data_IF_086848055648
#
_entry.id   IF_086848055648
#
_cell.length_a   1.000
_cell.length_b   1.000
_cell.length_c   1.000
_cell.angle_alpha   90.00
_cell.angle_beta   90.00
_cell.angle_gamma   90.00
#
_symmetry.space_group_name_H-M   'P 1'
#
loop_
_entity.id
_entity.type
_entity.pdbx_description
1 polymer ?
#
# COMPACT_ATOMS: atom_id res chain seq x y z
N UNK A 1 -10.90 17.74 6.17
CA UNK A 1 -11.00 16.35 6.12
C UNK A 1 -10.27 15.62 5.60
N UNK A 2 -10.53 14.53 6.76
CA UNK A 2 -9.04 13.64 6.61
C UNK A 2 -9.07 12.54 5.18
N UNK A 3 -8.04 12.51 4.45
CA UNK A 3 -8.35 11.54 3.40
C UNK A 3 -7.87 10.10 3.51
N UNK A 4 -8.11 9.02 3.15
CA UNK A 4 -7.18 7.93 3.23
C UNK A 4 -7.15 7.46 1.91
N UNK A 5 -5.74 6.50 1.67
CA UNK A 5 -5.63 6.64 0.49
C UNK A 5 -5.17 5.08 0.53
N UNK A 6 -5.60 3.84 -0.12
CA UNK A 6 -4.54 2.78 -0.43
C UNK A 6 -4.10 2.68 -1.62
N UNK A 7 -3.00 1.99 -2.11
CA UNK A 7 -1.88 1.74 -2.61
C UNK A 7 -1.29 0.42 -2.90
N UNK A 8 -0.81 -0.15 -3.60
CA UNK A 8 0.19 -1.12 -3.94
C UNK A 8 0.99 -0.64 -3.64
N UNK A 9 2.41 -1.39 -3.27
CA UNK A 9 3.99 -1.32 -3.10
C UNK A 9 4.47 -0.62 -4.26
N UNK A 10 4.27 -1.19 -5.57
CA UNK A 10 4.51 -0.58 -7.08
C UNK A 10 4.37 0.55 -7.53
N UNK A 11 2.80 0.51 -7.37
CA UNK A 11 2.08 2.30 -7.22
C UNK A 11 2.73 3.27 -6.88
N UNK A 12 2.52 2.98 -5.31
CA UNK A 12 3.17 3.85 -4.34
C UNK A 12 4.66 4.48 -4.51
N UNK A 13 5.80 4.23 -5.33
CA UNK A 13 6.56 4.17 -5.77
C UNK A 13 6.69 5.58 -6.85
N UNK A 14 5.76 5.68 -7.99
CA UNK A 14 5.34 6.70 -8.33
C UNK A 14 4.95 8.03 -7.91
N UNK A 15 4.58 7.67 -6.53
CA UNK A 15 4.22 9.07 -6.24
C UNK A 15 4.74 9.58 -4.82
N UNK A 16 5.92 9.04 -4.64
CA UNK A 16 6.88 8.69 -3.35
C UNK A 16 7.31 10.12 -2.95
N UNK A 17 7.73 11.02 -4.21
CA UNK A 17 8.27 12.01 -3.94
C UNK A 17 6.74 13.43 -3.31
N UNK A 18 5.46 12.90 -3.54
CA UNK A 18 4.81 13.84 -3.04
C UNK A 18 4.49 13.99 -0.92
N UNK A 19 5.35 12.91 -0.56
CA UNK A 19 5.53 12.59 0.87
C UNK A 19 6.11 14.03 0.85
N UNK A 20 6.69 14.64 0.51
CA UNK A 20 7.52 15.99 0.94
C UNK A 20 6.31 16.73 0.96
N UNK A 21 5.46 16.87 -0.46
CA UNK A 21 4.47 17.68 0.34
C UNK A 21 3.36 17.71 0.83
N UNK A 22 3.17 16.31 1.25
CA UNK A 22 2.07 16.56 2.06
C UNK A 22 2.74 16.58 3.47
N UNK A 23 3.88 16.11 3.84
CA UNK A 23 4.32 16.44 5.20
C UNK A 23 4.69 18.52 5.60
N UNK A 24 5.00 19.36 4.19
CA UNK A 24 5.51 20.43 4.59
C UNK A 24 4.04 20.90 4.62
N UNK A 25 2.76 20.75 4.16
CA UNK A 25 1.60 21.12 4.28
C UNK A 25 0.60 20.45 5.45
N UNK A 26 1.22 19.79 6.09
CA UNK A 26 0.78 18.90 6.69
C UNK A 26 -0.51 18.34 6.75
N UNK A 27 -0.92 17.98 5.48
CA UNK A 27 -1.87 17.12 4.84
C UNK A 27 -2.82 16.41 5.79
N UNK A 28 -3.56 16.36 5.84
CA UNK A 28 -4.40 14.83 6.77
C UNK A 28 -4.69 14.28 5.81
N UNK A 29 -3.73 13.43 5.50
CA UNK A 29 -4.29 12.04 4.66
C UNK A 29 -3.28 11.00 5.18
N UNK A 30 -3.62 9.66 5.17
CA UNK A 30 -3.42 8.52 5.73
C UNK A 30 -3.40 7.71 4.66
N UNK A 31 -1.69 6.88 4.42
CA UNK A 31 -1.80 6.16 3.43
C UNK A 31 -1.75 4.78 4.14
N UNK A 32 -2.25 3.39 3.06
CA UNK A 32 -1.83 2.40 3.66
C UNK A 32 -1.49 1.44 1.98
N UNK A 33 -0.13 1.48 2.48
CA UNK A 33 0.72 0.41 1.48
C UNK A 33 0.32 -0.77 1.66
N UNK A 34 0.45 -1.51 0.14
CA UNK A 34 -0.24 -2.94 0.35
C UNK A 34 1.29 -3.23 0.23
N UNK A 35 2.67 -3.83 0.69
CA UNK A 35 3.64 -4.51 0.22
C UNK A 35 3.09 -5.72 0.34
N UNK A 36 3.04 -6.50 -1.42
CA UNK A 36 3.32 -8.01 -1.55
C UNK A 36 4.46 -8.20 -2.70
N UNK A 37 5.54 -7.19 -2.45
CA UNK A 37 6.31 -7.75 -3.01
C UNK A 37 6.53 -7.67 -4.77
N UNK A 38 5.77 -6.48 -4.97
CA UNK A 38 6.01 -5.70 -6.62
C UNK A 38 4.77 -5.93 -6.78
N UNK A 39 4.41 -6.08 -8.71
CA UNK A 39 2.86 -5.96 -9.15
C UNK A 39 2.11 -7.24 -9.11
N UNK A 40 1.45 -7.87 -7.48
CA UNK A 40 1.18 -8.68 -7.19
C UNK A 40 -0.26 -9.41 -8.87
N UNK A 41 -0.64 -8.46 -8.88
CA UNK A 41 -1.62 -8.47 -10.34
C UNK A 41 -1.45 -9.36 -11.43
N UNK A 42 -0.64 -8.56 -11.66
CA UNK A 42 -0.02 -8.67 -13.13
C UNK A 42 1.22 -9.95 -12.85
N UNK A 43 1.20 -10.48 -11.98
CA UNK A 43 2.16 -11.80 -11.80
C UNK A 43 1.23 -12.61 -11.57
N UNK A 44 -0.21 -12.36 -11.15
CA UNK A 44 -1.18 -13.64 -11.56
C UNK A 44 -1.67 -13.56 -12.81
N UNK A 45 -1.71 -12.41 -13.30
CA UNK A 45 -2.03 -12.74 -14.82
C UNK A 45 -1.39 -13.18 -15.98
N UNK A 46 -0.21 -13.45 -15.16
CA UNK A 46 1.13 -13.75 -16.33
C UNK A 46 0.98 -15.07 -16.11
N UNK A 47 0.82 -15.87 -14.93
CA UNK A 47 0.57 -16.95 -14.32
C UNK A 47 -0.71 -17.69 -14.67
N UNK A 48 -1.97 -17.03 -14.64
CA UNK A 48 -3.10 -17.49 -15.23
C UNK A 48 -3.09 -17.94 -16.91
N UNK A 49 -2.06 -16.53 -17.33
CA UNK A 49 -1.90 -17.06 -18.82
C UNK A 49 -0.86 -18.03 -19.32
N UNK A 50 -0.16 -18.58 -18.51
CA UNK A 50 0.85 -19.42 -18.40
C UNK A 50 2.05 -18.96 -19.05
N UNK A 51 2.26 -18.13 -18.70
CA UNK A 51 3.54 -16.41 -18.89
C UNK A 51 4.97 -17.12 -18.12
N UNK A 52 5.78 -17.03 -17.91
CA UNK A 52 7.12 -16.55 -17.25
C UNK A 52 6.58 -15.33 -16.28
N UNK A 53 7.08 -15.31 -15.61
CA UNK A 53 6.61 -13.67 -14.63
C UNK A 53 7.81 -12.62 -15.44
N UNK A 54 7.43 -11.71 -15.64
CA UNK A 54 8.69 -11.00 -16.53
C UNK A 54 8.41 -8.84 -15.98
N UNK A 55 9.33 -8.57 -15.60
CA UNK A 55 9.05 -6.96 -14.84
C UNK A 55 8.27 -7.06 -13.91
N UNK A 56 7.25 -7.93 -13.35
CA UNK A 56 6.64 -8.36 -12.24
C UNK A 56 7.42 -8.14 -10.44
N UNK A 57 8.14 -8.96 -10.70
CA UNK A 57 9.22 -8.72 -9.55
C UNK A 57 9.94 -7.75 -9.25
N UNK A 58 9.64 -6.53 -8.37
CA UNK A 58 10.63 -5.70 -7.85
C UNK A 58 11.30 -5.75 -6.93
N UNK A 59 12.75 -5.09 -6.16
CA UNK A 59 13.24 -5.09 -5.17
C UNK A 59 12.50 -4.78 -4.05
N UNK A 60 12.63 -5.84 -3.31
CA UNK A 60 12.08 -5.32 -1.90
C UNK A 60 12.75 -4.09 -1.47
N UNK A 61 11.48 -3.49 -1.15
CA UNK A 61 11.98 -2.06 -0.34
C UNK A 61 11.52 -2.09 0.88
N UNK A 62 11.90 -1.41 2.44
CA UNK A 62 11.36 -1.02 3.60
C UNK A 62 10.68 0.11 3.09
N UNK A 63 9.39 0.03 3.09
CA UNK A 63 8.56 0.80 2.98
C UNK A 63 8.39 2.10 4.03
N UNK A 64 7.97 1.48 5.33
CA UNK A 64 8.32 2.11 6.53
C UNK A 64 9.13 2.64 6.90
N UNK A 65 10.72 2.49 6.48
CA UNK A 65 12.04 3.67 6.59
C UNK A 65 11.68 4.50 6.10
N UNK A 66 11.02 4.47 4.38
CA UNK A 66 10.53 5.45 3.62
C UNK A 66 10.13 6.61 4.16
N UNK A 67 8.85 5.81 4.88
CA UNK A 67 8.22 6.96 5.52
C UNK A 67 9.05 7.97 6.85
N UNK A 68 9.54 6.85 7.60
CA UNK A 68 10.51 7.11 8.64
C UNK A 68 11.38 8.67 7.81
N UNK A 69 11.75 8.76 7.03
CA UNK A 69 13.35 9.30 6.23
C UNK A 69 12.04 10.76 5.35
N UNK A 70 11.02 10.66 5.79
CA UNK A 70 10.08 11.72 5.02
C UNK A 70 9.77 12.62 6.97
N UNK A 71 9.84 11.83 8.18
CA UNK A 71 9.35 12.08 9.03
C UNK A 71 7.86 12.08 9.05
N UNK A 72 7.05 11.41 8.72
CA UNK A 72 5.94 10.95 8.88
C UNK A 72 5.53 9.63 9.58
N UNK A 73 5.12 9.85 10.35
CA UNK A 73 4.36 8.52 11.29
C UNK A 73 3.45 7.38 10.45
N UNK A 74 4.46 5.84 10.97
CA UNK A 74 4.22 4.62 10.30
C UNK A 74 4.26 3.77 11.41
N UNK A 75 3.43 2.70 10.62
CA UNK A 75 3.24 1.10 11.55
C UNK A 75 3.55 0.01 10.40
N UNK A 76 3.97 -0.52 10.63
CA UNK A 76 4.08 -1.98 10.51
C UNK A 76 2.91 -3.05 10.61
N UNK A 77 2.32 -3.40 9.68
CA UNK A 77 0.97 -4.15 10.16
C UNK A 77 0.62 -5.22 9.43
N UNK A 78 -0.10 -6.46 10.01
CA UNK A 78 -0.47 -7.37 9.59
C UNK A 78 -2.08 -7.34 8.98
N UNK A 79 -2.50 -8.64 8.89
CA UNK A 79 -4.15 -8.38 8.09
C UNK A 79 -4.83 -8.30 9.62
N UNK A 80 -4.34 -9.03 10.46
CA UNK A 80 -5.62 -9.34 11.81
C UNK A 80 -5.46 -7.92 12.53
N UNK A 81 -4.26 -7.65 12.54
CA UNK A 81 -4.15 -6.16 13.12
C UNK A 81 -4.52 -4.47 13.12
N UNK A 82 -4.96 -4.58 11.12
CA UNK A 82 -5.12 -3.39 10.78
C UNK A 82 -5.80 -2.39 10.74
N UNK A 83 -6.90 -3.04 11.69
CA UNK A 83 -8.12 -2.38 12.19
C UNK A 83 -7.49 -1.30 13.04
N UNK A 84 -6.60 -2.15 13.97
CA UNK A 84 -6.18 -1.52 15.55
C UNK A 84 -5.36 -0.40 14.60
N UNK A 85 -4.31 -0.22 14.10
CA UNK A 85 -3.03 0.44 13.38
C UNK A 85 -3.84 1.37 12.61
N UNK A 86 -4.83 1.19 11.26
CA UNK A 86 -5.72 2.32 10.84
C UNK A 86 -6.52 3.17 11.94
N UNK A 87 -6.96 2.67 13.34
CA UNK A 87 -7.07 3.60 14.03
C UNK A 87 -6.22 4.57 14.63
N UNK A 88 -5.00 3.93 14.89
CA UNK A 88 -4.06 4.84 15.77
C UNK A 88 -3.62 5.48 14.46
N UNK A 89 -3.52 5.57 12.94
CA UNK A 89 -3.32 6.01 11.89
C UNK A 89 -4.06 8.04 11.37
N UNK A 90 -5.07 7.36 11.28
CA UNK A 90 -6.44 7.86 11.61
C UNK A 90 -6.24 9.74 12.74
N UNK A 91 -5.84 9.09 13.59
CA UNK A 91 -5.70 10.09 14.94
C UNK A 91 -4.28 10.96 15.10
N UNK A 92 -3.51 10.48 13.75
CA UNK A 92 -2.41 11.71 13.86
C UNK A 92 -2.89 12.46 13.03
N UNK A 93 -1.76 14.02 13.95
CA UNK A 93 -2.29 15.23 12.79
C UNK A 93 -1.01 15.29 11.75
N UNK A 94 -1.48 15.66 10.58
CA UNK A 94 -1.01 15.30 9.28
C UNK A 94 -1.03 14.38 8.63
N UNK A 95 -0.21 14.19 7.72
CA UNK A 95 0.34 12.82 7.26
C UNK A 95 0.71 11.87 8.39
N UNK A 96 0.15 10.32 7.88
CA UNK A 96 0.56 8.81 8.36
C UNK A 96 0.44 7.96 7.41
N UNK A 97 0.76 6.62 8.10
CA UNK A 97 1.31 5.68 6.84
C UNK A 97 1.15 4.24 7.60
N UNK A 98 0.59 3.54 7.16
CA UNK A 98 0.57 1.71 7.58
C UNK A 98 0.95 1.21 6.28
N UNK A 99 2.03 0.41 6.74
CA UNK A 99 2.66 -0.78 5.87
C UNK A 99 1.98 -2.09 5.85
N UNK A 100 1.36 -2.35 5.07
CA UNK A 100 0.68 -4.01 5.41
C UNK A 100 1.65 -5.02 4.36
N UNK A 101 2.24 -6.23 5.07
CA UNK A 101 2.96 -6.79 4.33
C UNK A 101 1.57 -7.91 4.34
N UNK A 102 1.41 -8.14 2.90
CA UNK A 102 0.31 -9.31 2.49
C UNK A 102 0.02 -9.47 1.20
N UNK A 103 -0.15 -10.28 0.80
CA UNK A 103 -0.45 -10.88 -0.48
C UNK A 103 -2.11 -10.45 -0.66
N UNK A 104 -3.03 -10.06 -1.22
CA UNK A 104 -4.20 -10.16 -1.67
C UNK A 104 -4.51 -10.33 -2.50
N UNK A 105 -5.37 -11.58 -2.14
CA UNK A 105 -5.94 -12.02 -3.80
C UNK A 105 -6.81 -11.28 -4.42
N UNK A 106 -7.50 -10.73 -5.41
CA UNK A 106 -8.89 -10.70 -5.49
C UNK A 106 -9.89 -11.36 -5.49
N UNK A 107 -10.70 -11.12 -5.08
CA UNK A 107 -12.12 -12.07 -4.52
C UNK A 107 -12.31 -12.15 -5.96
N UNK A 108 -12.58 -13.78 -6.38
CA UNK A 108 -13.73 -14.24 -7.70
C UNK A 108 -14.50 -13.40 -7.96
N UNK A 109 -14.62 -12.84 -8.43
CA UNK A 109 -16.49 -12.05 -8.47
C UNK A 109 -17.41 -13.35 -8.89
N UNK A 110 -17.67 -13.93 -7.51
CA UNK A 110 -18.99 -14.76 -7.85
C UNK A 110 -20.21 -14.24 -7.86
N UNK A 111 -19.95 -13.10 -7.96
CA UNK A 111 -21.40 -12.33 -8.55
C UNK A 111 -21.91 -11.94 -10.18
N UNK A 112 -20.30 -11.71 -10.43
CA UNK A 112 -20.10 -11.95 -12.10
C UNK A 112 -20.08 -13.15 -12.78
N UNK A 113 -20.10 -14.35 -12.26
CA UNK A 113 -19.99 -15.80 -12.31
C UNK A 113 -21.51 -15.65 -12.96
N UNK A 114 -22.35 -15.34 -12.17
CA UNK A 114 -23.85 -15.42 -12.27
C UNK A 114 -24.74 -14.57 -13.31
N UNK A 115 -24.19 -13.83 -13.68
CA UNK A 115 -24.54 -12.88 -14.51
C UNK A 115 -24.41 -12.98 -15.66
#
# INVERSE_FOLDING_TARGET
>A
MPVLAIVGDGGFQYGIAELATARQHALDVTLVVIDDGGYGILREYQGEAGFAHTGVDLVHLDFAALFDAYEIPVRRSERGRLRDELAWALEQRGPSAVVLEDVLRMPVPSALADL
#
